data_IF_579065802195
#
_entry.id   IF_579065802195
#
_cell.length_a   1.000
_cell.length_b   1.000
_cell.length_c   1.000
_cell.angle_alpha   90.00
_cell.angle_beta   90.00
_cell.angle_gamma   90.00
#
_symmetry.space_group_name_H-M   'P 1'
#
loop_
_entity.id
_entity.type
_entity.pdbx_description
1 polymer ?
#
# COMPACT_ATOMS: atom_id res chain seq x y z
N UNK A 1 -79.85 18.65 20.15
CA UNK A 1 -79.38 19.10 21.20
C UNK A 1 -78.08 18.60 20.81
N UNK A 2 -77.03 19.31 20.48
CA UNK A 2 -75.23 18.85 20.06
C UNK A 2 -75.29 17.61 19.49
N UNK A 3 -74.46 17.63 18.37
CA UNK A 3 -73.03 17.96 18.36
C UNK A 3 -72.58 18.78 16.82
N UNK A 4 -71.15 19.39 17.21
CA UNK A 4 -70.63 20.43 16.63
C UNK A 4 -69.67 19.26 15.37
N UNK A 5 -69.18 19.44 14.40
CA UNK A 5 -67.70 18.62 13.91
C UNK A 5 -67.48 19.81 12.85
N UNK A 6 -66.13 20.48 13.28
CA UNK A 6 -65.63 21.41 12.44
C UNK A 6 -64.14 21.06 11.27
N UNK A 7 -64.30 20.44 10.31
CA UNK A 7 -63.18 19.91 9.48
C UNK A 7 -62.50 21.16 9.37
N UNK A 8 -61.17 20.83 10.04
CA UNK A 8 -59.74 21.38 9.81
C UNK A 8 -58.41 20.61 8.88
N UNK A 9 -58.42 21.44 7.91
CA UNK A 9 -57.28 20.71 6.72
C UNK A 9 -56.33 20.06 7.62
N UNK A 10 -55.62 18.40 7.36
CA UNK A 10 -54.33 18.35 7.68
C UNK A 10 -53.10 18.56 6.48
N UNK A 11 -52.58 19.51 6.53
CA UNK A 11 -51.15 19.79 5.88
C UNK A 11 -50.14 18.45 6.25
N UNK A 12 -50.17 17.20 5.42
CA UNK A 12 -49.06 16.49 6.33
C UNK A 12 -48.06 16.94 5.99
N UNK A 13 -46.87 17.14 6.97
CA UNK A 13 -45.66 17.51 7.29
C UNK A 13 -44.67 16.37 7.17
N UNK A 14 -44.53 15.44 5.64
CA UNK A 14 -43.29 14.15 5.43
C UNK A 14 -42.29 15.23 5.86
N UNK A 15 -41.70 14.83 7.23
CA UNK A 15 -40.60 14.78 7.86
C UNK A 15 -39.67 14.00 7.32
N UNK A 16 -38.74 14.63 6.49
CA UNK A 16 -37.92 13.32 5.92
C UNK A 16 -36.91 12.91 7.11
N UNK A 17 -36.52 11.99 7.06
CA UNK A 17 -35.58 11.41 8.21
C UNK A 17 -34.24 11.16 7.30
N UNK A 18 -33.50 12.16 7.63
CA UNK A 18 -31.80 12.07 7.27
C UNK A 18 -31.38 11.03 8.50
N UNK A 19 -30.98 10.20 7.96
CA UNK A 19 -30.39 9.11 8.56
C UNK A 19 -28.87 10.18 8.74
N UNK A 20 -28.81 10.39 10.21
CA UNK A 20 -27.55 10.90 10.64
C UNK A 20 -27.23 9.65 11.45
N UNK A 21 -26.52 8.55 10.45
CA UNK A 21 -25.27 8.01 11.31
C UNK A 21 -24.23 8.45 11.51
N UNK A 22 -23.91 9.50 12.68
CA UNK A 22 -23.06 9.79 12.50
C UNK A 22 -21.91 8.84 13.14
N UNK A 23 -20.74 8.68 12.68
CA UNK A 23 -20.16 7.39 12.90
C UNK A 23 -19.34 8.20 14.31
N UNK A 24 -19.09 7.39 15.34
CA UNK A 24 -18.36 8.14 16.66
C UNK A 24 -17.06 8.42 16.10
N UNK A 25 -16.92 8.41 14.89
CA UNK A 25 -15.22 8.67 14.62
C UNK A 25 -14.96 9.11 14.04
N UNK A 26 -15.06 10.89 13.75
CA UNK A 26 -15.01 12.28 12.51
C UNK A 26 -14.60 11.46 11.67
N UNK A 27 -14.69 11.46 10.49
CA UNK A 27 -13.94 11.31 8.77
C UNK A 27 -13.01 12.65 8.20
N UNK A 28 -12.34 12.74 8.04
CA UNK A 28 -11.67 13.98 7.11
C UNK A 28 -10.46 13.35 6.09
N UNK A 29 -10.82 14.24 5.65
CA UNK A 29 -9.94 14.05 4.22
C UNK A 29 -8.28 14.62 4.98
N UNK A 30 -7.45 13.99 4.57
CA UNK A 30 -5.96 14.43 4.52
C UNK A 30 -5.08 15.05 4.18
N UNK A 31 -4.96 14.41 2.84
CA UNK A 31 -4.65 15.63 1.22
C UNK A 31 -5.14 14.63 0.17
N UNK A 32 -5.70 15.65 -0.92
CA UNK A 32 -6.48 14.98 -2.00
C UNK A 32 -5.12 15.93 -3.15
N UNK A 33 -4.50 15.19 -3.79
CA UNK A 33 -4.12 15.15 -5.14
C UNK A 33 -4.68 15.75 -5.70
N UNK A 34 -4.27 17.27 -6.66
CA UNK A 34 -4.99 17.91 -7.90
C UNK A 34 -5.86 17.36 -9.21
N UNK A 35 -4.45 16.22 -9.49
CA UNK A 35 -4.91 15.86 -10.88
C UNK A 35 -6.06 14.51 -10.60
N UNK A 36 -7.19 14.64 -11.70
CA UNK A 36 -7.72 13.36 -11.60
C UNK A 36 -7.40 12.25 -12.25
N UNK A 37 -7.05 11.38 -11.18
CA UNK A 37 -6.12 10.42 -11.62
C UNK A 37 -4.64 9.97 -11.37
N UNK A 38 -4.61 10.57 -10.27
CA UNK A 38 -3.93 10.20 -9.03
C UNK A 38 -4.78 8.70 -8.85
N UNK A 39 -3.32 7.51 -8.62
CA UNK A 39 -4.15 6.21 -8.12
C UNK A 39 -3.12 6.09 -6.77
N UNK A 40 -3.52 6.13 -5.54
CA UNK A 40 -2.45 5.53 -4.66
C UNK A 40 -3.09 4.47 -4.38
N UNK A 41 -1.84 3.48 -3.93
CA UNK A 41 -2.06 1.99 -4.18
C UNK A 41 -1.66 1.31 -2.83
N UNK A 42 -0.54 1.86 -1.87
CA UNK A 42 -0.61 1.43 -0.92
C UNK A 42 0.17 2.55 0.32
N UNK A 43 0.06 2.64 1.17
CA UNK A 43 0.27 3.64 2.63
C UNK A 43 1.18 3.09 3.75
N UNK A 44 2.27 4.02 4.11
CA UNK A 44 3.38 3.69 5.15
C UNK A 44 2.89 4.45 6.64
N UNK A 45 3.05 4.19 7.25
CA UNK A 45 2.85 5.37 8.39
C UNK A 45 4.36 5.23 8.87
N UNK A 46 5.28 6.71 8.61
CA UNK A 46 6.82 7.14 9.51
C UNK A 46 6.66 7.11 11.00
N UNK A 47 7.52 7.29 11.65
CA UNK A 47 7.33 6.96 13.58
C UNK A 47 7.22 8.77 13.40
N UNK A 48 7.64 9.24 12.27
CA UNK A 48 7.37 10.94 12.82
C UNK A 48 5.55 11.14 12.82
N UNK A 49 4.83 10.19 11.85
CA UNK A 49 3.44 10.53 11.80
C UNK A 49 3.23 11.19 10.58
N UNK A 50 4.06 11.29 9.53
CA UNK A 50 4.43 11.35 8.06
C UNK A 50 3.42 9.95 7.34
N UNK A 51 2.98 10.61 6.18
CA UNK A 51 2.54 9.02 5.16
C UNK A 51 3.85 8.74 4.55
N UNK A 52 4.08 7.57 3.63
CA UNK A 52 4.55 7.52 2.59
C UNK A 52 3.53 6.78 1.86
N UNK A 53 3.56 7.18 0.92
CA UNK A 53 2.36 6.92 -0.37
C UNK A 53 3.13 6.34 -1.65
N UNK A 54 2.82 4.82 -2.08
CA UNK A 54 3.04 4.68 -3.40
C UNK A 54 1.97 5.11 -4.50
N UNK A 55 2.64 5.96 -5.68
CA UNK A 55 1.93 5.73 -6.79
C UNK A 55 1.82 4.82 -7.88
N UNK A 56 0.66 4.05 -8.28
CA UNK A 56 0.19 3.37 -9.49
C UNK A 56 0.48 3.83 -10.89
N UNK A 57 -0.62 5.15 -10.67
CA UNK A 57 -0.85 5.95 -11.53
C UNK A 57 -0.79 7.57 -11.37
N UNK A 58 -0.49 8.24 -12.08
CA UNK A 58 0.02 8.43 -13.27
C UNK A 58 1.58 7.82 -13.59
N UNK A 59 2.01 7.38 -12.93
CA UNK A 59 3.58 7.28 -12.82
C UNK A 59 4.16 6.99 -11.34
N UNK A 60 5.21 5.99 -11.28
CA UNK A 60 5.64 5.24 -10.73
C UNK A 60 6.64 6.37 -9.62
N UNK A 61 5.73 7.14 -8.53
CA UNK A 61 6.18 7.93 -7.41
C UNK A 61 6.18 7.64 -6.24
N UNK A 62 7.33 7.55 -5.23
CA UNK A 62 6.84 7.98 -3.95
C UNK A 62 6.97 9.09 -3.31
N UNK A 63 5.40 9.37 -2.49
CA UNK A 63 5.39 10.53 -2.14
C UNK A 63 5.68 10.81 -0.78
N UNK A 64 5.65 11.86 0.08
CA UNK A 64 5.71 11.72 1.30
C UNK A 64 4.58 13.14 1.58
N UNK A 65 3.31 12.28 2.61
CA UNK A 65 2.38 13.28 2.68
C UNK A 65 2.86 13.71 4.26
N UNK A 66 3.27 14.95 4.07
CA UNK A 66 3.76 15.87 5.65
C UNK A 66 2.77 16.32 6.58
N UNK A 67 2.35 15.73 7.62
CA UNK A 67 1.14 16.01 8.43
C UNK A 67 1.43 17.08 9.39
N UNK A 68 0.65 18.46 9.44
CA UNK A 68 1.32 19.44 10.17
C UNK A 68 -0.17 19.27 11.86
N UNK A 69 0.54 19.88 12.47
CA UNK A 69 -0.74 19.91 14.32
C UNK A 69 -2.06 21.08 13.75
N UNK A 70 -1.89 21.27 12.54
CA UNK A 70 -3.27 22.35 11.91
C UNK A 70 -4.08 21.72 11.62
N UNK A 71 -3.50 20.50 11.16
CA UNK A 71 -4.82 19.41 10.28
C UNK A 71 -4.35 20.18 8.60
N UNK A 72 -3.18 20.63 8.76
CA UNK A 72 -2.85 20.45 7.16
C UNK A 72 -1.81 19.43 6.51
N UNK A 73 -1.53 19.42 5.73
CA UNK A 73 -0.80 18.72 5.11
C UNK A 73 -0.34 19.02 3.71
N UNK A 74 0.57 18.77 3.25
CA UNK A 74 1.33 18.79 1.99
C UNK A 74 2.10 17.64 1.65
N UNK A 75 1.99 17.53 -0.22
CA UNK A 75 2.81 16.09 -0.29
C UNK A 75 3.74 16.53 -1.03
N UNK A 76 5.45 16.00 -0.63
CA UNK A 76 6.52 16.61 -1.27
C UNK A 76 7.12 15.08 -2.04
N UNK A 77 7.43 15.24 -2.92
CA UNK A 77 7.84 14.29 -4.09
C UNK A 77 9.49 13.34 -3.02
N UNK A 78 9.37 12.19 -2.94
CA UNK A 78 10.46 11.59 -1.91
C UNK A 78 11.33 10.97 -3.36
N UNK A 79 10.79 10.24 -4.45
CA UNK A 79 11.46 10.21 -5.76
C UNK A 79 10.94 9.68 -6.89
N UNK A 80 11.10 9.53 -8.02
CA UNK A 80 10.57 8.97 -9.02
C UNK A 80 11.44 7.76 -9.75
N UNK A 81 10.47 6.58 -9.98
CA UNK A 81 11.42 5.25 -10.39
C UNK A 81 11.45 5.42 -11.93
N UNK A 82 11.79 6.38 -12.67
CA UNK A 82 11.70 6.46 -13.78
C UNK A 82 11.57 5.32 -15.14
N UNK A 83 12.03 3.92 -14.69
CA UNK A 83 11.81 2.54 -15.41
C UNK A 83 10.72 2.03 -15.17
N UNK A 84 10.09 2.36 -14.48
CA UNK A 84 8.75 1.61 -13.96
C UNK A 84 7.51 2.59 -14.33
N UNK A 85 6.22 1.31 -14.50
CA UNK A 85 5.13 1.82 -14.80
C UNK A 85 4.18 2.51 -13.30
N UNK A 86 4.23 1.70 -12.41
CA UNK A 86 3.87 2.45 -11.22
C UNK A 86 4.19 1.71 -9.72
N UNK A 87 4.28 2.24 -8.73
CA UNK A 87 4.96 1.62 -7.58
C UNK A 87 3.37 1.25 -6.72
N UNK A 88 3.44 -0.46 -5.89
CA UNK A 88 2.72 -0.88 -5.32
C UNK A 88 3.11 -1.12 -3.73
N UNK A 89 3.13 -2.44 -3.38
CA UNK A 89 3.38 -2.33 -1.93
C UNK A 89 4.40 -1.71 -1.30
N UNK A 90 4.55 -1.64 -0.21
CA UNK A 90 5.44 -1.01 0.96
C UNK A 90 5.48 -1.08 2.17
N UNK A 91 6.44 -1.84 2.87
CA UNK A 91 6.63 -1.87 4.00
C UNK A 91 8.10 -1.47 4.91
N UNK A 92 7.75 -1.51 5.83
CA UNK A 92 8.57 -0.58 7.18
C UNK A 92 9.57 -2.07 7.20
N UNK A 93 10.97 -1.76 7.22
CA UNK A 93 11.46 -2.92 7.21
C UNK A 93 12.49 -2.65 8.60
N UNK A 94 12.84 -1.42 8.82
CA UNK A 94 13.82 -0.91 9.58
C UNK A 94 13.40 0.45 10.46
N UNK A 95 13.58 0.92 11.70
CA UNK A 95 12.93 2.10 12.21
C UNK A 95 13.06 3.02 11.08
N UNK A 96 12.02 3.80 10.29
CA UNK A 96 12.21 4.66 9.04
C UNK A 96 12.83 4.01 8.01
N UNK A 97 13.08 3.04 7.63
CA UNK A 97 13.68 2.36 6.21
C UNK A 97 12.40 1.67 5.71
N UNK A 98 12.48 1.60 4.23
CA UNK A 98 10.88 1.16 3.71
C UNK A 98 11.24 0.54 2.89
N UNK A 99 10.58 -0.71 2.51
CA UNK A 99 11.09 -1.48 1.23
C UNK A 99 9.93 -0.97 0.12
N UNK A 100 10.17 -0.79 -1.04
CA UNK A 100 8.75 -0.60 -1.79
C UNK A 100 9.26 -1.15 -3.23
N UNK A 101 7.85 -1.61 -3.77
CA UNK A 101 7.56 -2.30 -4.80
C UNK A 101 7.89 -1.68 -6.60
N UNK A 102 8.62 -1.72 -7.38
CA UNK A 102 8.63 -0.67 -8.35
C UNK A 102 8.55 -1.85 -9.72
N UNK A 103 7.23 -1.73 -10.51
CA UNK A 103 7.05 -2.75 -11.63
C UNK A 103 6.48 -1.90 -12.77
N UNK A 104 6.52 -2.85 -13.83
CA UNK A 104 5.95 -2.48 -15.20
C UNK A 104 5.31 -3.78 -15.38
N UNK A 105 3.73 -3.64 -15.33
CA UNK A 105 2.82 -4.74 -15.18
C UNK A 105 1.67 -4.26 -16.12
N UNK A 106 1.90 -3.57 -17.08
CA UNK A 106 0.36 -3.13 -18.36
C UNK A 106 0.70 -4.83 -19.40
N UNK A 107 1.62 -5.25 -19.05
CA UNK A 107 1.61 -6.42 -20.50
C UNK A 107 2.48 -7.74 -19.20
N UNK A 108 1.42 -8.14 -18.73
CA UNK A 108 1.37 -9.63 -17.89
C UNK A 108 2.83 -10.37 -18.57
N UNK A 109 2.49 -10.81 -20.01
CA UNK A 109 3.77 -11.88 -20.19
C UNK A 109 4.87 -11.31 -20.17
N UNK A 110 5.42 -10.05 -19.68
CA UNK A 110 6.52 -9.46 -19.88
C UNK A 110 6.97 -8.45 -18.72
N UNK A 111 6.14 -8.70 -17.97
CA UNK A 111 5.79 -7.72 -16.21
C UNK A 111 7.58 -8.14 -15.72
N UNK A 112 7.79 -6.85 -15.29
CA UNK A 112 8.93 -6.64 -14.68
C UNK A 112 8.99 -6.48 -13.29
N UNK A 113 9.29 -6.38 -12.35
CA UNK A 113 9.44 -6.24 -10.65
C UNK A 113 10.69 -5.59 -10.20
N UNK A 114 10.79 -5.02 -9.08
CA UNK A 114 12.25 -4.58 -8.53
C UNK A 114 11.67 -4.36 -7.30
N UNK A 115 12.56 -4.58 -6.14
CA UNK A 115 12.35 -4.17 -4.57
C UNK A 115 13.41 -3.19 -4.51
N UNK A 116 13.20 -2.00 -4.27
CA UNK A 116 13.62 -0.61 -3.57
C UNK A 116 13.96 -0.24 -2.31
N UNK A 117 14.72 0.21 -1.73
CA UNK A 117 14.99 0.84 0.07
C UNK A 117 14.60 2.18 -0.08
N UNK A 118 13.91 2.98 0.71
CA UNK A 118 14.17 4.22 1.02
C UNK A 118 14.22 4.56 2.36
N UNK A 119 15.66 4.77 2.82
CA UNK A 119 16.18 5.53 3.89
C UNK A 119 15.95 6.68 4.38
N UNK A 120 15.12 7.06 5.24
CA UNK A 120 14.99 8.35 6.33
C UNK A 120 15.62 8.30 7.73
N UNK A 121 16.62 7.39 7.50
CA UNK A 121 17.30 7.70 8.97
C UNK A 121 18.28 9.15 8.86
N UNK A 122 18.52 9.41 7.82
CA UNK A 122 19.57 10.47 7.93
C UNK A 122 18.49 11.76 8.00
N UNK A 123 19.38 12.29 8.83
CA UNK A 123 18.26 13.56 9.04
C UNK A 123 19.05 14.98 8.55
N UNK A 124 20.22 14.46 7.92
CA UNK A 124 21.33 16.16 7.33
C UNK A 124 20.88 15.67 6.02
N UNK A 125 20.39 15.00 5.49
CA UNK A 125 20.41 14.96 3.52
C UNK A 125 19.19 15.89 3.64
N UNK A 126 19.38 16.47 1.97
CA UNK A 126 17.97 17.09 1.76
C UNK A 126 17.17 15.94 0.81
N UNK A 127 17.81 14.65 0.92
CA UNK A 127 17.21 13.68 -0.13
C UNK A 127 17.23 12.75 0.98
N UNK A 128 16.43 11.94 0.65
CA UNK A 128 16.28 10.67 1.24
C UNK A 128 17.41 9.72 0.49
N UNK A 129 18.05 8.80 0.82
CA UNK A 129 19.08 7.75 0.22
C UNK A 129 17.93 6.20 -0.41
N UNK A 130 17.49 6.48 -1.43
CA UNK A 130 16.74 5.61 -2.34
C UNK A 130 18.24 4.44 -3.36
N UNK A 131 18.17 2.81 -2.60
CA UNK A 131 19.22 2.36 -3.17
C UNK A 131 18.26 1.36 -4.03
N UNK A 132 18.34 0.45 -4.87
CA UNK A 132 17.62 -0.93 -5.60
C UNK A 132 18.34 -2.04 -4.45
N UNK A 133 17.40 -2.83 -3.94
CA UNK A 133 17.69 -3.83 -3.05
C UNK A 133 17.75 -5.48 -4.13
N UNK A 134 16.78 -5.54 -4.58
CA UNK A 134 16.76 -6.56 -5.58
C UNK A 134 16.52 -6.14 -7.02
N UNK A 135 16.95 -6.50 -7.74
CA UNK A 135 16.79 -5.39 -9.38
C UNK A 135 16.04 -6.17 -10.12
N UNK A 136 15.83 -7.70 -9.46
CA UNK A 136 14.96 -8.76 -10.50
C UNK A 136 14.04 -9.79 -9.37
N UNK A 137 12.58 -9.66 -9.43
CA UNK A 137 11.73 -10.42 -8.88
C UNK A 137 11.27 -11.53 -9.93
N UNK A 138 12.36 -12.39 -10.28
CA UNK A 138 11.65 -12.97 -11.45
C UNK A 138 10.70 -14.05 -11.10
N UNK A 139 9.61 -14.15 -12.50
CA UNK A 139 8.36 -15.22 -12.37
C UNK A 139 7.63 -14.46 -12.22
N UNK A 140 7.64 -13.65 -11.50
CA UNK A 140 6.35 -12.33 -10.96
C UNK A 140 5.34 -11.98 -12.10
N UNK A 141 4.39 -12.06 -11.54
CA UNK A 141 3.19 -11.27 -12.20
C UNK A 141 2.76 -10.01 -12.03
N UNK A 142 2.09 -9.68 -11.25
CA UNK A 142 1.49 -8.68 -10.50
C UNK A 142 1.79 -8.71 -8.97
N UNK A 143 3.16 -7.79 -8.92
CA UNK A 143 3.23 -8.06 -7.04
C UNK A 143 2.37 -6.96 -6.63
N UNK A 144 1.63 -6.84 -5.51
CA UNK A 144 0.45 -5.78 -5.04
C UNK A 144 1.17 -5.41 -3.08
N UNK A 145 0.44 -6.17 -2.10
CA UNK A 145 0.64 -5.59 -0.93
C UNK A 145 1.71 -6.46 -0.36
N UNK A 146 2.65 -6.07 0.18
CA UNK A 146 4.26 -6.39 0.75
C UNK A 146 3.71 -6.06 2.52
N UNK A 147 4.50 -6.92 3.34
CA UNK A 147 4.48 -6.49 4.43
C UNK A 147 5.47 -7.50 5.08
N UNK A 148 6.12 -7.61 6.85
CA UNK A 148 7.24 -7.96 7.10
C UNK A 148 6.93 -9.31 8.29
N UNK A 149 7.43 -10.49 8.42
CA UNK A 149 7.11 -11.14 9.18
C UNK A 149 7.78 -10.74 10.52
N UNK A 150 8.29 -10.01 11.18
CA UNK A 150 8.51 -9.21 12.45
C UNK A 150 8.26 -7.79 11.84
N UNK A 151 7.54 -7.03 12.39
CA UNK A 151 7.18 -5.42 12.86
C UNK A 151 8.19 -5.12 13.00
N UNK A 152 8.76 -3.76 12.88
CA UNK A 152 9.69 -2.65 13.24
C UNK A 152 10.14 -3.30 15.14
N UNK A 153 8.72 -3.57 15.55
CA UNK A 153 8.56 -3.58 16.61
C UNK A 153 9.36 -4.92 17.63
N UNK A 154 8.89 -6.13 16.25
CA UNK A 154 9.25 -7.19 17.02
C UNK A 154 10.53 -7.61 17.00
N UNK A 155 11.52 -6.86 16.11
CA UNK A 155 13.11 -6.54 15.76
C UNK A 155 14.10 -7.19 17.18
N UNK A 156 13.88 -6.98 18.52
CA UNK A 156 14.18 -7.82 19.40
C UNK A 156 13.79 -8.96 19.73
N UNK A 157 14.06 -10.26 19.08
CA UNK A 157 14.48 -11.23 19.67
C UNK A 157 15.00 -11.45 18.22
N UNK A 158 16.39 -12.02 18.86
CA UNK A 158 17.25 -12.49 18.89
C UNK A 158 17.42 -14.08 17.72
N UNK A 159 16.49 -14.23 17.37
CA UNK A 159 16.57 -16.10 16.47
C UNK A 159 15.54 -15.26 15.49
N UNK A 160 14.88 -14.59 14.84
CA UNK A 160 13.56 -13.94 13.93
C UNK A 160 14.20 -13.02 12.92
N UNK A 161 14.74 -13.80 11.85
CA UNK A 161 15.43 -13.18 10.70
C UNK A 161 14.12 -12.58 10.40
N UNK A 162 14.02 -10.99 9.79
CA UNK A 162 13.07 -10.21 9.46
C UNK A 162 12.90 -11.33 8.00
N UNK A 163 11.74 -11.25 7.47
CA UNK A 163 11.51 -11.68 5.99
C UNK A 163 10.44 -10.71 5.38
N UNK A 164 10.42 -10.38 3.81
CA UNK A 164 9.59 -9.86 3.18
C UNK A 164 8.90 -10.23 2.61
N UNK A 165 7.14 -10.41 3.17
CA UNK A 165 5.58 -11.44 2.17
C UNK A 165 5.54 -10.28 0.86
N UNK A 166 5.47 -10.78 0.30
CA UNK A 166 4.59 -10.05 -1.35
C UNK A 166 3.52 -10.80 -2.05
N UNK A 167 2.75 -10.31 -2.06
CA UNK A 167 1.74 -11.05 -2.65
C UNK A 167 1.59 -11.01 -4.17
N UNK A 168 2.03 -11.78 -5.14
CA UNK A 168 1.62 -12.34 -6.66
C UNK A 168 0.42 -12.15 -6.73
N UNK A 169 -0.80 -10.97 -7.17
CA UNK A 169 -2.10 -10.85 -7.74
C UNK A 169 -2.26 -11.86 -8.74
N UNK A 170 -1.22 -11.85 -9.58
CA UNK A 170 -1.80 -12.83 -10.99
C UNK A 170 -1.62 -14.26 -10.61
N UNK A 171 -0.20 -14.28 -10.07
CA UNK A 171 -0.05 -15.69 -10.05
C UNK A 171 -1.10 -16.71 -8.42
N UNK A 172 -1.30 -15.83 -7.69
CA UNK A 172 -2.09 -16.61 -6.80
C UNK A 172 -1.67 -16.98 -5.51
N UNK A 173 0.36 -16.69 -5.38
CA UNK A 173 0.56 -17.00 -4.14
C UNK A 173 1.25 -15.25 -3.49
N UNK A 174 1.74 -16.26 -2.23
CA UNK A 174 2.69 -15.08 -1.28
C UNK A 174 4.00 -15.66 -1.96
N UNK A 175 4.45 -14.59 -2.01
CA UNK A 175 6.29 -14.63 -2.08
C UNK A 175 6.69 -14.18 -0.62
N UNK A 176 8.10 -14.99 -0.74
CA UNK A 176 8.50 -14.69 0.86
C UNK A 176 10.23 -14.00 0.08
N UNK A 177 10.83 -12.92 0.46
CA UNK A 177 12.27 -12.92 0.57
C UNK A 177 12.82 -12.47 1.93
N UNK A 178 13.73 -13.38 1.61
CA UNK A 178 15.03 -13.66 2.74
C UNK A 178 15.64 -12.51 2.96
N UNK A 179 16.86 -12.24 4.05
CA UNK A 179 18.04 -12.00 3.89
C UNK A 179 18.15 -10.69 3.59
N UNK A 180 17.14 -9.52 3.23
CA UNK A 180 17.21 -8.48 2.82
C UNK A 180 18.52 -7.59 3.00
N UNK A 181 18.82 -7.63 4.58
CA UNK A 181 20.03 -6.77 5.18
C UNK A 181 21.21 -7.17 4.49
N UNK A 182 21.43 -8.76 4.26
CA UNK A 182 22.79 -9.41 3.63
C UNK A 182 22.65 -8.79 1.70
N UNK A 183 23.83 -8.32 0.95
CA UNK A 183 24.09 -8.81 -0.21
C UNK A 183 23.89 -10.48 -0.91
N UNK A 184 23.05 -9.73 -1.85
CA UNK A 184 22.43 -11.41 -2.62
C UNK A 184 23.55 -12.23 -2.61
N UNK A 185 23.34 -13.30 -2.74
CA UNK A 185 24.55 -14.60 -3.25
C UNK A 185 24.91 -14.00 -4.83
N UNK A 186 26.02 -13.91 -4.53
CA UNK A 186 27.13 -13.86 -5.76
C UNK A 186 26.61 -14.80 -6.38
N UNK A 187 26.21 -16.30 -6.22
CA UNK A 187 26.13 -17.58 -7.09
C UNK A 187 24.80 -17.83 -7.76
N UNK A 188 23.86 -17.27 -6.35
CA UNK A 188 22.20 -17.18 -7.00
C UNK A 188 21.65 -16.58 -6.11
N UNK A 189 21.04 -15.20 -7.39
CA UNK A 189 20.70 -13.89 -6.76
C UNK A 189 19.21 -14.08 -5.92
N UNK A 190 18.46 -15.27 -7.08
CA UNK A 190 17.51 -15.79 -7.31
C UNK A 190 16.92 -16.58 -5.70
N UNK A 191 18.41 -17.25 -4.94
CA UNK A 191 18.00 -17.90 -3.44
C UNK A 191 17.50 -17.62 -2.71
N UNK A 192 16.71 -16.37 -2.28
CA UNK A 192 16.70 -15.45 -1.17
C UNK A 192 15.05 -15.35 -1.47
N UNK A 193 14.54 -15.31 -2.52
CA UNK A 193 13.11 -15.54 -3.02
C UNK A 193 12.70 -16.81 -3.42
N UNK A 194 11.59 -16.69 -2.69
CA UNK A 194 10.59 -18.36 -3.11
C UNK A 194 9.11 -17.83 -2.34
N UNK A 195 8.88 -19.02 -3.35
CA UNK A 195 6.82 -19.35 -2.44
C UNK A 195 6.82 -19.58 -1.47
N UNK A 196 6.05 -18.68 -0.48
CA UNK A 196 5.66 -18.73 0.85
C UNK A 196 4.40 -19.63 0.70
N UNK A 197 3.51 -19.30 0.34
CA UNK A 197 2.16 -19.67 0.65
C UNK A 197 1.21 -20.00 -0.95
N UNK A 198 1.26 -20.94 -1.63
CA UNK A 198 0.43 -21.43 -2.37
C UNK A 198 -0.41 -22.44 -2.19
N UNK A 199 -1.69 -21.75 -2.65
CA UNK A 199 -2.90 -22.42 -2.24
C UNK A 199 -4.43 -22.18 -2.89
N UNK A 200 -5.30 -23.32 -3.56
CA UNK A 200 -5.89 -23.27 -4.65
C UNK A 200 -6.61 -22.05 -4.30
N UNK A 201 -7.18 -21.84 -2.88
CA UNK A 201 -8.25 -20.65 -1.98
C UNK A 201 -7.22 -18.81 -2.82
N UNK A 202 -6.15 -18.85 -2.78
CA UNK A 202 -5.45 -17.51 -3.13
C UNK A 202 -5.36 -17.19 -4.32
N UNK A 203 -5.87 -18.05 -5.79
CA UNK A 203 -5.75 -17.97 -7.12
C UNK A 203 -7.00 -17.08 -7.06
N UNK A 204 -6.50 -16.44 -8.63
CA UNK A 204 -7.78 -15.43 -8.65
C UNK A 204 -8.86 -16.55 -9.54
N UNK A 205 -9.91 -16.40 -9.41
CA UNK A 205 -11.35 -17.19 -9.82
C UNK A 205 -10.89 -17.51 -11.19
N UNK A 206 -11.66 -19.01 -11.83
CA UNK A 206 -11.37 -19.28 -13.19
C UNK A 206 -12.46 -18.50 -13.89
N UNK A 207 -11.95 -17.58 -15.17
CA UNK A 207 -12.47 -17.15 -16.27
C UNK A 207 -12.38 -15.86 -15.68
N UNK A 208 -12.21 -15.21 -14.73
CA UNK A 208 -12.22 -13.43 -14.41
C UNK A 208 -11.88 -12.96 -15.20
N UNK A 209 -12.37 -11.12 -15.66
CA UNK A 209 -11.90 -10.42 -16.67
C UNK A 209 -10.38 -10.08 -16.29
N UNK A 210 -10.50 -9.57 -14.54
CA UNK A 210 -9.40 -9.10 -14.10
C UNK A 210 -8.65 -10.80 -13.29
N UNK A 211 -8.02 -11.52 -13.78
CA UNK A 211 -7.87 -12.52 -12.84
C UNK A 211 -6.78 -12.10 -11.62
N UNK A 212 -7.67 -11.79 -10.33
CA UNK A 212 -6.88 -11.13 -9.23
C UNK A 212 -6.94 -12.51 -8.07
N UNK A 213 -6.35 -13.10 -7.50
CA UNK A 213 -6.21 -14.04 -6.21
C UNK A 213 -5.79 -13.01 -5.09
N UNK A 214 -4.69 -13.34 -4.43
CA UNK A 214 -4.24 -12.43 -3.31
C UNK A 214 -3.82 -11.37 -3.75
N UNK A 215 -4.69 -9.98 -3.12
CA UNK A 215 -4.06 -8.80 -3.23
C UNK A 215 -3.35 -8.10 -1.73
N UNK A 216 -3.35 -8.47 -1.06
CA UNK A 216 -3.68 -7.28 0.05
C UNK A 216 -2.86 -8.59 1.01
N UNK A 217 -1.56 -7.93 1.64
CA UNK A 217 -0.99 -8.83 3.03
C UNK A 217 -0.96 -7.88 4.23
N UNK A 218 -1.17 -8.42 5.11
CA UNK A 218 -0.68 -7.85 6.53
C UNK A 218 -0.59 -8.49 7.73
N UNK A 219 0.41 -8.23 8.67
CA UNK A 219 0.69 -9.41 9.72
C UNK A 219 0.55 -8.05 11.07
#
# INVERSE_FOLDING_TARGET
>A
MKLSTTIRNAAAFLAMLKPTSATPYPVRTVYQFADNGTWIENIAVRPNGNLLVTLLAPSADLYEIVLSSNHSAEAGLVRRFAAYEGLTGIAETAPDVFAVLAGNYSTPSTASWSLWEADFTTTTTTTTTVNELVPSIPNALVLNGMTTTAGPLLQQRDDDVQQLLISDSTAGHVLRIANLLSSPSPDDPDDDIAVFLADDRTMSPPNASLPTGVNGIEM
#
